data_IF_552197892833
#
_entry.id   IF_552197892833
#
_cell.length_a   1.000
_cell.length_b   1.000
_cell.length_c   1.000
_cell.angle_alpha   90.00
_cell.angle_beta   90.00
_cell.angle_gamma   90.00
#
_symmetry.space_group_name_H-M   'P 1'
#
loop_
_entity.id
_entity.type
_entity.pdbx_description
1 polymer ?
#
# COMPACT_ATOMS: atom_id res chain seq x y z
N UNK A 1 5.70 20.65 -0.47
CA UNK A 1 5.06 19.39 -0.79
C UNK A 1 5.77 18.53 0.47
N UNK A 2 4.43 17.99 1.35
CA UNK A 2 4.42 16.36 1.89
C UNK A 2 5.43 15.55 1.01
N UNK A 3 5.16 15.24 0.25
CA UNK A 3 5.93 13.89 -0.55
C UNK A 3 7.48 14.26 -0.51
N UNK A 4 8.06 15.22 -0.64
CA UNK A 4 8.85 15.83 -0.99
C UNK A 4 10.11 15.77 0.40
N UNK A 5 9.16 15.91 1.49
CA UNK A 5 9.53 15.57 3.03
C UNK A 5 10.15 14.76 3.15
N UNK A 6 9.12 13.55 3.09
CA UNK A 6 8.83 12.30 3.23
C UNK A 6 10.18 11.86 2.42
N UNK A 7 10.21 11.80 1.45
CA UNK A 7 11.48 11.79 0.12
C UNK A 7 12.84 11.99 0.70
N UNK A 8 13.21 13.22 1.30
CA UNK A 8 14.14 13.26 1.72
C UNK A 8 14.69 12.98 3.07
N UNK A 9 13.87 12.27 4.10
CA UNK A 9 13.70 11.66 5.02
C UNK A 9 13.72 9.81 4.71
N UNK A 10 14.33 9.87 3.53
CA UNK A 10 14.11 8.47 3.45
C UNK A 10 13.44 7.15 3.90
N UNK A 11 11.85 8.17 4.05
CA UNK A 11 10.47 7.49 3.97
C UNK A 11 9.97 7.05 3.00
N UNK A 12 10.02 7.69 2.13
CA UNK A 12 8.82 7.60 0.40
C UNK A 12 10.16 7.44 -0.82
N UNK A 13 9.72 6.44 -1.43
CA UNK A 13 10.66 6.38 -2.63
C UNK A 13 9.39 6.70 -4.08
N UNK A 14 9.38 7.17 -4.66
CA UNK A 14 8.71 7.14 -6.04
C UNK A 14 9.01 6.34 -6.90
N UNK A 15 8.37 5.52 -7.13
CA UNK A 15 8.12 4.50 -8.23
C UNK A 15 8.33 5.58 -9.74
N UNK A 16 8.54 4.53 -10.72
CA UNK A 16 8.92 4.93 -12.23
C UNK A 16 7.81 5.30 -12.75
N UNK A 17 7.20 6.81 -13.49
CA UNK A 17 6.30 7.09 -14.06
C UNK A 17 6.37 7.90 -15.56
N UNK A 18 5.86 7.75 -16.30
CA UNK A 18 6.45 8.81 -17.57
C UNK A 18 5.51 9.47 -18.40
N UNK A 19 5.16 10.25 -18.29
CA UNK A 19 3.99 11.04 -19.25
C UNK A 19 4.04 10.67 -21.01
N UNK A 20 3.07 10.71 -21.50
CA UNK A 20 3.27 10.69 -23.11
C UNK A 20 3.87 11.63 -23.79
N UNK A 21 5.26 11.55 -24.86
CA UNK A 21 5.62 12.62 -25.32
C UNK A 21 6.76 11.58 -26.80
N UNK A 22 6.24 12.36 -27.63
CA UNK A 22 6.47 12.35 -28.94
C UNK A 22 6.74 10.80 -29.38
N UNK A 23 5.20 10.48 -29.77
CA UNK A 23 4.93 9.02 -29.88
C UNK A 23 4.98 8.28 -29.10
N UNK A 24 5.54 8.25 -27.45
CA UNK A 24 5.60 7.26 -26.72
C UNK A 24 4.67 7.07 -25.88
N UNK A 25 3.60 5.75 -25.65
CA UNK A 25 2.72 6.04 -24.26
C UNK A 25 2.89 6.38 -23.29
N UNK A 26 2.36 6.98 -22.30
CA UNK A 26 2.69 7.19 -20.93
C UNK A 26 2.93 5.54 -20.62
N UNK A 27 3.25 5.99 -19.19
CA UNK A 27 3.71 4.55 -18.78
C UNK A 27 3.50 4.62 -17.05
N UNK A 28 2.64 3.92 -16.63
CA UNK A 28 2.70 3.87 -14.83
C UNK A 28 2.54 2.86 -14.71
N UNK A 29 4.08 2.65 -13.58
CA UNK A 29 4.30 1.03 -13.11
C UNK A 29 3.25 0.67 -12.53
N UNK A 30 3.17 -0.94 -12.29
CA UNK A 30 2.46 -1.43 -11.36
C UNK A 30 2.97 -1.27 -9.83
N UNK A 31 3.27 -0.12 -9.31
CA UNK A 31 3.25 0.18 -7.49
C UNK A 31 3.31 -0.82 -7.11
N UNK A 32 2.06 -2.11 -6.47
CA UNK A 32 2.04 -2.98 -5.96
C UNK A 32 2.74 -4.09 -6.17
N UNK A 33 3.80 -4.29 -7.27
CA UNK A 33 4.87 -5.19 -7.53
C UNK A 33 6.22 -4.64 -6.80
N UNK A 34 6.24 -3.36 -6.69
CA UNK A 34 7.45 -2.50 -5.64
C UNK A 34 7.52 -2.67 -4.48
N UNK A 35 6.09 -2.42 -4.19
CA UNK A 35 5.78 -2.80 -2.50
C UNK A 35 5.90 -4.33 -1.93
N UNK A 36 5.40 -4.92 -2.83
CA UNK A 36 5.57 -6.53 -2.71
C UNK A 36 7.39 -6.87 -2.52
N UNK A 37 7.62 -7.00 -4.03
CA UNK A 37 9.25 -7.24 -4.28
C UNK A 37 10.34 -7.21 -2.79
N UNK A 38 9.78 -5.60 -3.02
CA UNK A 38 10.88 -4.68 -1.60
C UNK A 38 10.99 -5.57 -0.08
N UNK A 39 9.45 -5.80 -0.07
CA UNK A 39 8.94 -6.35 1.35
C UNK A 39 9.73 -7.78 0.97
N UNK A 40 9.04 -8.41 0.54
CA UNK A 40 9.74 -10.21 0.56
C UNK A 40 11.41 -10.48 0.52
N UNK A 41 11.77 -9.25 -0.43
CA UNK A 41 13.14 -9.40 -0.27
C UNK A 41 14.09 -8.96 0.69
N UNK A 42 13.56 -7.90 1.18
CA UNK A 42 13.93 -7.80 3.30
C UNK A 42 13.00 -8.43 4.20
N UNK A 43 12.40 -8.98 4.04
CA UNK A 43 11.77 -9.80 5.15
C UNK A 43 10.67 -9.43 6.14
N UNK A 44 10.29 -8.19 5.02
CA UNK A 44 9.26 -7.40 6.10
C UNK A 44 7.39 -7.82 5.63
N UNK A 45 6.96 -6.47 5.88
CA UNK A 45 5.54 -6.57 5.77
C UNK A 45 4.51 -5.56 4.79
N UNK A 46 3.79 -5.91 4.25
CA UNK A 46 3.09 -4.88 3.13
C UNK A 46 2.13 -4.33 4.01
N UNK A 47 1.84 -3.31 4.71
CA UNK A 47 0.42 -2.45 4.78
C UNK A 47 -0.34 -1.72 3.97
N UNK A 48 -1.42 -2.79 3.41
CA UNK A 48 -2.62 -2.06 2.56
C UNK A 48 -3.96 -2.75 3.16
N UNK A 49 -4.92 -2.07 2.67
CA UNK A 49 -5.73 -2.27 2.44
C UNK A 49 -6.59 -3.55 0.98
N UNK A 50 -5.61 -2.71 -0.11
CA UNK A 50 -5.30 -3.84 -1.50
C UNK A 50 -5.10 -5.69 -0.51
N UNK A 51 -6.11 -6.39 -1.64
CA UNK A 51 -5.50 -7.65 -1.26
C UNK A 51 -5.07 -8.33 -2.32
N UNK A 52 -4.18 -7.51 -3.30
CA UNK A 52 -3.63 -7.44 -4.47
C UNK A 52 -4.00 -9.06 -5.30
N UNK A 53 -5.53 -9.25 -5.48
CA UNK A 53 -6.47 -10.29 -6.21
C UNK A 53 -5.67 -10.59 -7.44
N UNK A 54 -5.33 -9.75 -8.18
CA UNK A 54 -5.11 -9.86 -9.69
C UNK A 54 -3.15 -10.47 -9.17
N UNK A 55 -2.57 -10.16 -8.83
CA UNK A 55 -1.30 -10.40 -8.43
C UNK A 55 -1.40 -11.89 -7.85
N UNK A 56 -2.03 -11.87 -7.18
CA UNK A 56 -1.84 -13.60 -6.49
C UNK A 56 -2.50 -14.16 -7.09
N UNK A 57 -3.64 -14.20 -8.21
CA UNK A 57 -3.95 -14.88 -8.90
C UNK A 57 -3.06 -15.46 -10.52
N UNK A 58 -2.13 -14.38 -10.98
CA UNK A 58 -1.04 -14.56 -11.89
C UNK A 58 0.06 -15.54 -11.04
N UNK A 59 0.39 -16.38 -12.04
CA UNK A 59 1.01 -17.79 -11.99
C UNK A 59 2.33 -16.92 -12.25
N UNK A 60 2.77 -15.94 -12.77
CA UNK A 60 3.96 -15.04 -12.88
C UNK A 60 4.76 -14.91 -11.87
N UNK A 61 3.35 -13.74 -11.26
CA UNK A 61 3.98 -13.38 -9.43
C UNK A 61 3.56 -14.87 -8.90
N UNK A 62 3.90 -15.58 -8.19
CA UNK A 62 3.28 -17.00 -7.41
C UNK A 62 4.54 -16.98 -6.20
N UNK A 63 5.70 -16.37 -6.57
CA UNK A 63 6.29 -16.07 -5.20
C UNK A 63 5.95 -14.96 -4.04
N UNK A 64 5.40 -14.20 -4.93
CA UNK A 64 5.00 -13.05 -3.75
C UNK A 64 3.64 -13.54 -2.99
N UNK A 65 2.92 -14.86 -3.59
CA UNK A 65 1.63 -15.25 -2.49
C UNK A 65 2.16 -15.43 -1.69
N UNK A 66 3.43 -15.59 -0.67
CA UNK A 66 3.74 -15.68 0.58
C UNK A 66 3.53 -14.25 1.24
N UNK A 67 3.84 -13.29 0.87
CA UNK A 67 3.67 -11.74 1.13
C UNK A 67 2.36 -11.41 1.39
N UNK A 68 1.81 -11.62 0.37
CA UNK A 68 0.00 -11.36 0.40
C UNK A 68 -0.42 -12.31 1.37
N UNK A 69 0.03 -13.26 1.17
CA UNK A 69 -1.08 -14.20 2.24
C UNK A 69 -1.12 -14.19 3.99
N UNK A 70 0.55 -13.94 4.04
CA UNK A 70 1.26 -14.08 5.43
C UNK A 70 1.73 -12.92 6.37
N UNK A 71 2.23 -12.23 5.65
CA UNK A 71 2.86 -11.07 5.42
C UNK A 71 2.07 -9.40 5.43
N UNK A 72 1.31 -9.79 4.87
CA UNK A 72 -0.02 -7.96 4.38
C UNK A 72 -0.66 -7.95 5.91
N UNK A 73 -0.62 -6.68 6.49
CA UNK A 73 -1.17 -6.12 7.29
C UNK A 73 -2.15 -5.14 6.97
N UNK A 74 -3.71 -5.39 7.34
CA UNK A 74 -4.75 -5.02 6.67
C UNK A 74 -5.20 -3.52 7.08
N UNK A 75 -4.86 -2.15 6.70
CA UNK A 75 -5.28 -1.53 7.67
C UNK A 75 -6.56 -0.42 7.19
N UNK A 76 -7.27 -0.13 7.86
CA UNK A 76 -8.56 0.90 7.77
C UNK A 76 -8.53 2.00 8.62
N UNK A 77 -9.04 2.78 8.02
CA UNK A 77 -9.07 4.26 9.04
C UNK A 77 -10.71 4.58 8.66
N UNK A 78 -10.78 4.47 10.50
CA UNK A 78 -12.22 4.64 10.95
C UNK A 78 -12.18 6.18 11.23
N UNK A 79 -13.83 6.16 10.81
CA UNK A 79 -13.96 7.81 11.57
C UNK A 79 -14.32 8.15 12.59
N UNK A 80 -13.57 9.28 13.51
CA UNK A 80 -14.00 9.50 15.23
C UNK A 80 -15.78 10.31 14.63
N UNK A 81 -16.79 9.84 15.34
CA UNK A 81 -17.92 10.51 15.08
C UNK A 81 -17.85 11.80 15.46
N UNK A 82 -17.00 11.80 16.80
CA UNK A 82 -17.26 13.79 17.16
C UNK A 82 -15.71 14.55 17.03
N UNK A 83 -15.00 14.27 16.07
CA UNK A 83 -13.68 15.27 16.23
C UNK A 83 -13.19 15.20 14.70
N UNK A 84 -12.44 16.38 15.13
CA UNK A 84 -12.54 17.30 13.62
C UNK A 84 -11.16 17.51 13.33
N UNK A 85 -10.54 17.80 12.27
CA UNK A 85 -9.56 18.30 11.92
C UNK A 85 -9.90 19.89 11.10
N UNK A 86 -9.60 20.80 11.89
CA UNK A 86 -9.61 22.33 10.94
C UNK A 86 -8.26 22.27 9.68
N UNK A 87 -8.51 22.68 8.52
CA UNK A 87 -7.32 22.94 7.82
C UNK A 87 -7.84 24.19 6.93
N UNK A 88 -7.14 25.71 7.59
CA UNK A 88 -7.86 27.05 7.04
C UNK A 88 -9.70 26.99 7.50
N UNK A 89 -10.17 26.85 6.16
CA UNK A 89 -11.51 27.39 6.09
C UNK A 89 -12.45 25.95 6.51
N UNK A 90 -11.47 24.99 5.98
CA UNK A 90 -12.06 23.27 5.75
C UNK A 90 -12.09 22.96 6.94
N UNK A 91 -13.04 21.33 6.95
CA UNK A 91 -13.29 20.82 8.24
C UNK A 91 -13.14 19.34 7.52
N UNK A 92 -12.67 18.70 8.15
CA UNK A 92 -12.31 16.86 8.10
C UNK A 92 -12.83 16.03 9.04
N UNK A 93 -13.25 15.13 8.55
CA UNK A 93 -13.62 14.22 10.51
C UNK A 93 -11.88 13.50 10.66
N UNK A 94 -11.48 13.80 11.57
CA UNK A 94 -10.39 12.76 12.52
C UNK A 94 -10.82 10.99 12.31
N UNK A 95 -10.03 10.94 11.32
CA UNK A 95 -9.87 9.35 10.73
C UNK A 95 -8.47 8.84 12.18
N UNK A 96 -8.44 7.55 12.49
CA UNK A 96 -7.61 7.30 13.26
C UNK A 96 -7.30 5.66 12.36
N UNK A 97 -6.03 4.85 12.38
CA UNK A 97 -6.23 3.86 11.75
C UNK A 97 -5.83 2.73 12.64
N UNK A 98 -6.82 1.81 11.93
CA UNK A 98 -7.06 0.48 12.88
C UNK A 98 -6.09 -0.61 11.59
N UNK A 99 -5.17 -1.58 12.73
CA UNK A 99 -4.43 -2.45 12.41
C UNK A 99 -4.99 -3.63 11.82
N UNK A 100 -5.28 -4.49 11.56
CA UNK A 100 -6.07 -5.80 11.19
C UNK A 100 -4.91 -6.99 10.70
N UNK A 101 -4.44 -7.12 12.04
CA UNK A 101 -3.32 -8.81 11.76
C UNK A 101 -4.21 -10.05 11.39
N UNK A 102 -4.43 -9.94 10.31
CA UNK A 102 -5.37 -11.62 9.82
C UNK A 102 -4.16 -12.62 10.17
N UNK A 103 -4.45 -12.97 11.41
CA UNK A 103 -4.33 -14.82 11.93
C UNK A 103 -5.13 -15.77 11.28
N UNK A 104 -4.65 -16.35 9.79
CA UNK A 104 -5.12 -17.20 9.25
C UNK A 104 -4.76 -18.15 10.92
N UNK A 105 -5.94 -18.76 11.52
CA UNK A 105 -5.74 -19.88 12.36
C UNK A 105 -5.98 -20.63 11.64
N UNK A 106 -5.79 -22.01 11.14
CA UNK A 106 -5.60 -22.92 10.58
C UNK A 106 -6.67 -24.03 11.20
N UNK A 107 -7.37 -24.04 9.88
CA UNK A 107 -8.48 -24.83 9.87
C UNK A 107 -7.97 -26.02 9.61
N UNK A 108 -8.06 -27.13 10.71
CA UNK A 108 -8.04 -28.86 10.58
C UNK A 108 -8.86 -29.59 9.79
N UNK A 109 -8.61 -30.39 8.98
CA UNK A 109 -9.24 -30.94 7.90
C UNK A 109 -10.62 -32.25 9.03
#
# INVERSE_FOLDING_TARGET
MILQKLQGLDVLTFTPARTARAGRPAFINYDDLYVLEFAERHGGSVLSGDRFDDIAKEYSYKDLRRIIKERRIDVIFRQLNSDFVHYGRDRFFRFVPELCIIRMFGGIF
#
